data_IF_793532542169
#
_entry.id   IF_793532542169
#
_cell.length_a   1.000
_cell.length_b   1.000
_cell.length_c   1.000
_cell.angle_alpha   90.00
_cell.angle_beta   90.00
_cell.angle_gamma   90.00
#
_symmetry.space_group_name_H-M   'P 1'
#
loop_
_entity.id
_entity.type
_entity.pdbx_description
1 polymer ?
#
# COMPACT_ATOMS: atom_id res chain seq x y z
N UNK A 1 13.92 -1.52 9.30
CA UNK A 1 12.45 -1.70 9.13
C UNK A 1 11.58 -0.51 8.91
N UNK A 2 11.14 -0.28 7.69
CA UNK A 2 10.33 1.05 7.53
C UNK A 2 8.97 0.53 6.82
N UNK A 3 7.76 1.42 7.28
CA UNK A 3 6.68 1.01 6.94
C UNK A 3 6.00 2.64 6.09
N UNK A 4 5.43 1.85 5.15
CA UNK A 4 4.61 2.73 4.45
C UNK A 4 2.68 2.12 4.41
N UNK A 5 2.47 3.60 4.96
CA UNK A 5 0.61 2.97 5.49
C UNK A 5 -0.46 4.13 4.00
N UNK A 6 -1.17 3.53 3.26
CA UNK A 6 -1.62 4.24 2.76
C UNK A 6 -3.23 4.41 2.98
N UNK A 7 -3.81 5.48 2.87
CA UNK A 7 -5.44 5.30 3.55
C UNK A 7 -6.31 5.97 2.64
N UNK A 8 -7.30 5.86 1.97
CA UNK A 8 -8.46 6.11 1.08
C UNK A 8 -9.26 6.12 2.02
N UNK A 9 -10.23 7.37 1.63
CA UNK A 9 -11.16 7.25 2.45
C UNK A 9 -12.84 7.15 2.05
N UNK A 10 -12.68 7.29 0.30
CA UNK A 10 -13.63 7.20 -0.49
C UNK A 10 -13.74 6.07 -1.57
N UNK A 11 -13.77 4.93 -1.39
CA UNK A 11 -13.31 4.24 -2.42
C UNK A 11 -15.04 3.36 -3.38
N UNK A 12 -15.41 2.84 -3.82
CA UNK A 12 -16.45 2.42 -4.68
C UNK A 12 -16.64 0.96 -4.35
N UNK A 13 -15.32 0.24 -4.05
CA UNK A 13 -15.38 -1.27 -3.55
C UNK A 13 -14.19 -1.45 -3.15
N UNK A 14 -14.10 -1.87 -2.16
CA UNK A 14 -12.67 -1.90 -0.91
C UNK A 14 -12.13 -3.34 -1.26
N UNK A 15 -13.06 -4.35 -1.67
CA UNK A 15 -12.96 -5.73 -1.97
C UNK A 15 -12.21 -5.68 -3.58
N UNK A 16 -13.02 -4.90 -4.59
CA UNK A 16 -12.13 -4.92 -5.91
C UNK A 16 -10.74 -3.96 -5.86
N UNK A 17 -10.88 -3.00 -5.30
CA UNK A 17 -9.42 -2.52 -4.93
C UNK A 17 -8.24 -3.61 -4.39
N UNK A 18 -8.92 -4.62 -3.42
CA UNK A 18 -7.86 -5.50 -2.61
C UNK A 18 -7.70 -6.57 -3.62
N UNK A 19 -7.91 -7.38 -4.57
CA UNK A 19 -8.42 -8.33 -5.32
C UNK A 19 -7.41 -7.46 -6.54
N UNK A 20 -7.29 -5.82 -6.97
CA UNK A 20 -6.15 -5.55 -8.32
C UNK A 20 -4.94 -5.42 -7.59
N UNK A 21 -5.27 -5.02 -6.12
CA UNK A 21 -3.69 -4.69 -5.41
C UNK A 21 -2.80 -5.63 -4.89
N UNK A 22 -3.46 -7.00 -4.75
CA UNK A 22 -2.67 -8.37 -4.78
C UNK A 22 -2.05 -8.68 -6.29
N UNK A 23 -3.26 -8.49 -7.12
CA UNK A 23 -2.60 -9.15 -8.45
C UNK A 23 -1.34 -8.09 -9.15
N UNK A 24 -1.58 -6.95 -9.08
CA UNK A 24 -0.95 -5.60 -9.52
C UNK A 24 0.23 -5.36 -8.86
N UNK A 25 -0.14 -3.85 -7.76
CA UNK A 25 0.81 -3.89 -6.75
C UNK A 25 1.49 -4.40 -5.78
N UNK A 26 1.19 -5.54 -4.90
CA UNK A 26 1.64 -6.35 -4.54
C UNK A 26 2.68 -7.20 -5.05
N UNK A 27 2.30 -7.69 -6.09
CA UNK A 27 3.52 -8.34 -6.97
C UNK A 27 4.60 -7.59 -7.25
N UNK A 28 4.44 -5.98 -7.57
CA UNK A 28 5.21 -5.24 -7.98
C UNK A 28 6.26 -4.79 -6.68
N UNK A 29 5.52 -4.41 -5.63
CA UNK A 29 6.32 -3.96 -4.58
C UNK A 29 7.34 -5.84 -3.94
N UNK A 30 6.66 -7.05 -4.36
CA UNK A 30 7.42 -8.35 -3.87
C UNK A 30 8.76 -7.78 -5.05
N UNK A 31 8.42 -7.46 -5.57
CA UNK A 31 10.07 -7.17 -6.99
C UNK A 31 11.34 -6.20 -6.35
N UNK A 32 10.74 -5.73 -5.28
CA UNK A 32 11.73 -4.40 -4.63
C UNK A 32 12.97 -4.90 -3.37
N UNK A 33 13.76 -4.58 -3.75
CA UNK A 33 15.07 -5.23 -2.90
C UNK A 33 14.91 -4.82 -1.67
N UNK A 34 14.27 -5.63 -0.57
CA UNK A 34 14.47 -5.12 1.02
C UNK A 34 13.01 -5.44 1.28
N UNK A 35 12.03 -5.73 0.25
CA UNK A 35 10.75 -5.86 0.22
C UNK A 35 10.17 -7.11 1.55
N UNK A 36 9.87 -6.67 2.45
CA UNK A 36 9.19 -7.69 3.81
C UNK A 36 8.14 -7.42 4.12
N UNK A 37 6.63 -7.49 3.65
CA UNK A 37 5.41 -7.57 3.60
C UNK A 37 4.60 -6.70 2.61
N UNK A 38 3.41 -6.59 2.48
CA UNK A 38 2.10 -6.07 1.84
C UNK A 38 0.81 -6.82 2.47
N UNK A 39 0.31 -5.89 3.07
CA UNK A 39 -1.40 -6.30 2.98
C UNK A 39 -2.33 -5.03 2.62
N UNK A 40 -3.88 -5.16 2.28
CA UNK A 40 -4.77 -4.56 2.11
C UNK A 40 -5.48 -4.60 3.27
N UNK A 41 -6.07 -3.41 3.50
CA UNK A 41 -7.36 -4.04 4.71
C UNK A 41 -8.30 -2.94 4.48
N UNK A 42 -9.40 -3.56 4.45
CA UNK A 42 -11.10 -2.64 5.23
C UNK A 42 -11.09 -1.96 5.94
N UNK A 43 -11.40 -1.09 6.51
CA UNK A 43 -12.16 -0.35 7.63
C UNK A 43 -13.15 -0.03 7.71
N UNK A 44 -14.10 -0.17 6.72
CA UNK A 44 -15.54 -0.03 6.51
C UNK A 44 -15.96 1.30 6.10
N UNK A 45 -17.28 1.25 5.43
CA UNK A 45 -17.56 2.81 4.78
C UNK A 45 -17.04 3.25 3.65
N UNK A 46 -16.12 2.49 3.01
CA UNK A 46 -15.63 2.77 1.28
C UNK A 46 -14.33 3.37 1.98
N UNK A 47 -13.59 3.52 3.45
CA UNK A 47 -12.62 3.40 3.64
C UNK A 47 -11.52 1.75 3.57
N UNK A 48 -10.47 2.00 2.78
CA UNK A 48 -9.63 0.88 3.10
C UNK A 48 -8.28 2.09 2.89
N UNK A 49 -7.11 0.87 2.60
CA UNK A 49 -5.90 1.08 2.31
C UNK A 49 -5.08 -0.48 2.60
N UNK A 50 -3.62 0.24 2.81
CA UNK A 50 -2.44 -1.19 2.40
C UNK A 50 -1.54 -0.51 3.37
N UNK A 51 -0.76 -1.68 3.93
CA UNK A 51 0.62 -1.23 4.77
C UNK A 51 1.53 -2.32 3.34
N UNK A 52 2.68 -1.35 3.60
CA UNK A 52 4.00 -2.20 2.80
C UNK A 52 5.07 -2.04 3.81
N UNK A 53 5.67 -3.10 4.08
CA UNK A 53 7.04 -2.93 4.94
C UNK A 53 8.22 -3.17 4.04
N UNK A 54 9.15 -2.86 4.27
CA UNK A 54 10.74 -2.47 3.51
C UNK A 54 11.71 -2.80 4.87
N UNK A 55 12.95 -3.24 4.42
CA UNK A 55 13.88 -3.37 5.30
C UNK A 55 14.61 -1.96 5.87
N UNK A 56 14.89 -1.03 5.02
CA UNK A 56 15.40 0.16 4.98
C UNK A 56 14.13 0.95 4.56
N UNK A 57 14.78 2.44 4.92
CA UNK A 57 13.59 4.15 4.35
C UNK A 57 14.10 4.31 2.60
N UNK A 58 14.98 3.87 2.20
CA UNK A 58 15.52 4.14 0.51
C UNK A 58 14.70 3.23 -0.60
N UNK A 59 14.73 1.62 0.20
CA UNK A 59 13.72 0.80 -0.49
C UNK A 59 12.67 1.36 -0.13
N UNK A 60 11.90 1.64 0.58
CA UNK A 60 10.45 2.45 1.04
C UNK A 60 10.18 3.20 0.17
N UNK A 61 11.26 4.70 -0.06
CA UNK A 61 10.73 5.54 -1.01
C UNK A 61 10.64 5.32 -1.88
N UNK A 62 11.72 4.52 -2.90
CA UNK A 62 11.68 4.24 -4.36
C UNK A 62 11.01 3.03 -4.33
N UNK A 63 10.04 2.56 -3.88
CA UNK A 63 9.16 1.66 -3.90
C UNK A 63 7.70 2.88 -4.07
N UNK A 64 7.72 3.52 -3.70
CA UNK A 64 6.48 4.33 -2.92
C UNK A 64 6.66 5.53 -4.27
N UNK A 65 7.09 5.44 -5.06
CA UNK A 65 6.83 6.92 -6.56
C UNK A 65 6.19 5.51 -7.59
N UNK A 66 6.53 4.56 -7.59
CA UNK A 66 6.14 3.49 -8.49
C UNK A 66 5.13 2.88 -8.09
N UNK A 67 4.46 2.69 -6.63
CA UNK A 67 2.88 2.52 -5.98
C UNK A 67 2.01 2.96 -6.65
N UNK A 68 2.24 4.51 -6.20
CA UNK A 68 1.67 5.93 -6.38
C UNK A 68 1.40 5.72 -8.06
N UNK A 69 2.18 5.80 -8.79
CA UNK A 69 2.35 5.22 -10.13
C UNK A 69 0.78 4.84 -10.81
N UNK A 70 1.41 3.35 -10.10
CA UNK A 70 0.12 2.18 -10.55
C UNK A 70 -0.97 2.64 -9.94
N UNK A 71 -1.25 2.67 -8.59
CA UNK A 71 -2.65 3.59 -8.09
C UNK A 71 -3.61 4.32 -9.51
N UNK A 72 -3.03 5.27 -9.65
CA UNK A 72 -3.01 5.80 -10.78
C UNK A 72 -3.44 5.63 -11.99
N UNK A 73 -2.85 4.85 -12.12
CA UNK A 73 -3.20 3.59 -13.73
C UNK A 73 -4.35 2.49 -13.80
N UNK A 74 -4.37 1.79 -12.44
CA UNK A 74 -5.23 1.19 -11.93
C UNK A 74 -6.39 1.15 -11.19
N UNK A 75 -6.80 2.27 -10.45
CA UNK A 75 -7.54 1.97 -9.59
C UNK A 75 -8.58 3.75 -9.94
N UNK A 76 -8.17 4.83 -10.68
CA UNK A 76 -9.36 5.61 -10.81
C UNK A 76 -10.54 5.81 -10.90
N UNK A 77 -11.03 4.07 -11.30
CA UNK A 77 -12.08 3.61 -11.14
C UNK A 77 -12.82 3.60 -9.98
N UNK A 78 -12.06 3.20 -8.99
CA UNK A 78 -12.52 2.50 -7.87
C UNK A 78 -11.87 3.01 -6.29
N UNK A 79 -11.28 4.56 -6.66
CA UNK A 79 -11.40 5.40 -6.07
C UNK A 79 -11.61 6.80 -6.04
N UNK A 80 -11.73 7.85 -4.99
CA UNK A 80 -12.06 9.12 -5.20
C UNK A 80 -11.32 10.13 -4.23
N UNK A 81 -10.15 10.83 -5.08
CA UNK A 81 -8.76 11.50 -4.89
C UNK A 81 -8.01 10.70 -4.45
N UNK A 82 -6.76 11.16 -3.71
CA UNK A 82 -5.44 10.73 -3.19
C UNK A 82 -5.82 10.12 -2.11
N UNK A 83 -4.46 8.89 -1.73
CA UNK A 83 -4.40 8.66 -0.52
C UNK A 83 -3.44 9.22 0.60
N UNK A 84 -4.15 9.35 1.46
CA UNK A 84 -3.33 9.77 2.75
C UNK A 84 -1.99 8.39 2.89
N UNK A 85 -0.68 9.51 2.88
CA UNK A 85 0.60 8.49 3.22
C UNK A 85 1.02 8.63 4.72
N UNK A 86 1.53 7.46 5.29
CA UNK A 86 2.72 7.81 6.41
C UNK A 86 3.61 6.88 6.00
N UNK A 87 4.57 7.54 6.65
CA UNK A 87 6.28 6.47 6.28
C UNK A 87 6.76 7.06 7.29
N UNK A 88 7.22 5.83 8.09
CA UNK A 88 7.76 6.11 9.05
C UNK A 88 9.06 4.90 9.50
N UNK A 89 9.94 4.46 10.62
CA UNK A 89 10.71 3.51 11.47
C UNK A 89 9.82 2.96 11.85
N UNK A 90 10.06 1.45 11.75
CA UNK A 90 9.41 0.53 12.62
C UNK A 90 10.66 0.43 14.07
N UNK A 91 10.01 0.78 15.42
CA UNK A 91 10.62 0.49 16.11
C UNK A 91 10.40 -0.78 17.41
N UNK A 92 9.36 -1.28 16.83
CA UNK A 92 9.40 -2.39 17.51
C UNK A 92 8.69 -3.53 16.34
N UNK A 93 8.56 -4.79 16.99
CA UNK A 93 8.04 -6.32 16.01
C UNK A 93 7.48 -7.60 17.16
N UNK A 94 6.47 -7.61 16.93
CA UNK A 94 6.56 -8.86 17.64
C UNK A 94 5.46 -10.13 16.97
N UNK A 95 6.36 -10.77 16.48
CA UNK A 95 6.01 -12.03 15.56
C UNK A 95 5.32 -13.38 16.29
N UNK A 96 4.40 -13.75 15.87
CA UNK A 96 3.97 -15.33 16.13
C UNK A 96 4.91 -16.13 16.76
#
# INVERSE_FOLDING_TARGET
MYVVIRKFNRMSSVAEAARRAQSGLGQMLKQTPGFQGYCVFDAGDGVGGSISLFENREAAIAANDKALAWIRASLTDVIDGEPEITMGEVLATVTP
#
